data_IF_908945330595
#
_entry.id   IF_908945330595
#
_cell.length_a   1.000
_cell.length_b   1.000
_cell.length_c   1.000
_cell.angle_alpha   90.00
_cell.angle_beta   90.00
_cell.angle_gamma   90.00
#
_symmetry.space_group_name_H-M   'P 1'
#
loop_
_entity.id
_entity.type
_entity.pdbx_description
1 polymer ?
#
# COMPACT_ATOMS: atom_id res chain seq x y z
N UNK A 1 14.25 -7.96 -16.18
CA UNK A 1 13.71 -9.38 -16.09
C UNK A 1 12.05 -9.68 -15.40
N UNK A 2 11.75 -10.61 -16.54
CA UNK A 2 9.96 -10.55 -16.08
C UNK A 2 10.10 -11.95 -14.84
N UNK A 3 9.73 -10.84 -13.93
CA UNK A 3 8.76 -11.74 -12.49
C UNK A 3 7.80 -12.58 -13.22
N UNK A 4 7.85 -14.03 -13.34
CA UNK A 4 7.08 -14.63 -13.36
C UNK A 4 5.64 -14.53 -12.61
N UNK A 5 4.54 -14.37 -13.05
CA UNK A 5 2.84 -13.83 -12.73
C UNK A 5 3.05 -14.96 -11.25
N UNK A 6 3.60 -16.25 -11.44
CA UNK A 6 3.34 -17.13 -10.09
C UNK A 6 4.03 -17.13 -8.95
N UNK A 7 5.14 -16.42 -8.83
CA UNK A 7 5.74 -15.88 -7.99
C UNK A 7 5.35 -14.36 -6.82
N UNK A 8 4.40 -13.96 -7.14
CA UNK A 8 3.52 -12.74 -7.01
C UNK A 8 2.55 -13.39 -6.10
N UNK A 9 1.87 -14.27 -6.58
CA UNK A 9 0.99 -15.43 -5.14
C UNK A 9 1.75 -15.53 -3.96
N UNK A 10 3.07 -16.03 -3.99
CA UNK A 10 3.43 -16.28 -2.98
C UNK A 10 4.03 -15.31 -2.25
N UNK A 11 4.40 -14.35 -2.54
CA UNK A 11 5.35 -13.14 -2.28
C UNK A 11 3.76 -12.67 -1.42
N UNK A 12 2.75 -12.48 -1.82
CA UNK A 12 1.74 -11.90 -1.03
C UNK A 12 1.40 -13.06 0.09
N UNK A 13 1.06 -14.16 -0.29
CA UNK A 13 0.69 -14.80 1.18
C UNK A 13 2.15 -14.77 2.22
N UNK A 14 3.23 -14.80 1.41
CA UNK A 14 4.44 -14.62 2.67
C UNK A 14 4.29 -13.07 3.60
N UNK A 15 3.66 -12.15 2.62
CA UNK A 15 2.90 -10.97 3.00
C UNK A 15 1.82 -10.57 4.21
N UNK A 16 0.98 -11.70 3.92
CA UNK A 16 -0.24 -11.35 4.85
C UNK A 16 0.24 -12.30 5.59
N UNK A 17 0.95 -13.21 5.76
CA UNK A 17 1.24 -14.34 7.06
C UNK A 17 3.00 -12.94 8.25
N UNK A 18 3.38 -12.25 7.60
CA UNK A 18 4.02 -11.41 8.22
C UNK A 18 3.27 -10.17 8.97
N UNK A 19 2.54 -9.67 8.08
CA UNK A 19 1.06 -8.67 8.76
C UNK A 19 0.34 -9.65 9.86
N UNK A 20 -0.03 -10.20 9.36
CA UNK A 20 -0.68 -11.41 10.47
C UNK A 20 0.23 -11.28 11.60
N UNK A 21 1.30 -12.10 11.59
CA UNK A 21 1.98 -11.88 12.36
C UNK A 21 2.05 -10.98 13.29
N UNK A 22 2.55 -9.66 12.66
CA UNK A 22 2.65 -8.44 12.75
C UNK A 22 1.61 -7.92 14.05
N UNK A 23 0.58 -8.42 13.34
CA UNK A 23 -0.64 -8.26 14.35
C UNK A 23 -0.58 -8.94 15.62
N UNK A 24 -0.62 -9.79 15.57
CA UNK A 24 -0.53 -10.59 17.42
C UNK A 24 0.46 -9.97 18.06
N UNK A 25 1.69 -9.45 17.54
CA UNK A 25 2.59 -9.32 18.32
C UNK A 25 2.48 -7.62 18.41
N UNK A 26 1.55 -7.09 17.91
CA UNK A 26 1.55 -6.06 18.34
C UNK A 26 1.35 -5.09 19.38
N UNK A 27 0.26 -5.86 20.45
CA UNK A 27 0.91 -5.34 22.02
C UNK A 27 1.93 -5.24 22.52
N UNK A 28 2.79 -6.24 22.02
CA UNK A 28 4.05 -6.49 22.59
C UNK A 28 5.13 -5.24 22.12
N UNK A 29 4.68 -4.27 20.65
CA UNK A 29 5.51 -3.80 20.16
C UNK A 29 5.33 -2.61 20.49
N UNK A 30 3.45 -2.17 21.00
CA UNK A 30 3.19 -1.06 21.25
C UNK A 30 3.96 -0.82 22.46
N UNK A 31 3.55 -1.75 23.86
CA UNK A 31 3.99 -1.48 25.37
C UNK A 31 5.72 -1.08 25.36
N UNK A 32 6.45 -1.76 24.32
CA UNK A 32 7.93 -1.13 24.11
C UNK A 32 8.41 0.24 23.97
N UNK A 33 7.34 0.73 22.97
CA UNK A 33 7.18 2.18 22.49
C UNK A 33 6.57 2.97 23.20
N UNK A 34 6.28 2.73 23.78
CA UNK A 34 4.36 3.63 24.63
C UNK A 34 4.05 5.01 24.44
N UNK A 35 5.15 6.15 24.16
CA UNK A 35 4.64 7.17 23.10
C UNK A 35 4.84 7.63 21.98
N UNK A 36 6.11 6.93 21.06
CA UNK A 36 6.41 7.00 20.09
C UNK A 36 6.24 6.03 18.57
N UNK A 37 5.07 4.68 19.22
CA UNK A 37 4.62 4.07 18.10
C UNK A 37 4.18 4.21 17.02
N UNK A 38 3.36 5.87 17.04
CA UNK A 38 2.99 6.32 15.68
C UNK A 38 4.32 6.99 15.12
N UNK A 39 5.36 7.39 15.51
CA UNK A 39 6.14 8.37 15.00
C UNK A 39 7.23 6.93 14.63
N UNK A 40 7.41 6.08 15.16
CA UNK A 40 8.13 4.71 14.71
C UNK A 40 7.32 4.04 13.17
N UNK A 41 5.98 3.97 13.43
CA UNK A 41 5.46 3.71 12.28
C UNK A 41 5.69 4.61 10.72
N UNK A 42 5.59 5.63 11.40
CA UNK A 42 5.79 6.71 10.13
C UNK A 42 7.56 6.71 9.77
N UNK A 43 8.60 6.75 10.51
CA UNK A 43 9.73 6.42 10.14
C UNK A 43 9.98 5.41 9.73
N UNK A 44 9.21 4.19 9.62
CA UNK A 44 9.08 2.94 9.06
C UNK A 44 8.62 3.01 7.73
N UNK A 45 7.20 3.42 7.37
CA UNK A 45 7.03 3.88 6.25
C UNK A 45 8.27 4.84 5.58
N UNK A 46 8.67 5.65 6.07
CA UNK A 46 9.62 6.87 5.07
C UNK A 46 10.58 6.21 4.67
N UNK A 47 11.31 5.36 5.53
CA UNK A 47 12.31 4.00 5.10
C UNK A 47 12.18 2.70 3.94
N UNK A 48 10.65 2.73 4.06
CA UNK A 48 9.88 2.05 3.14
C UNK A 48 10.21 2.87 1.90
N UNK A 49 9.66 3.87 1.42
CA UNK A 49 9.57 4.59 0.55
C UNK A 49 10.98 4.95 -0.01
N UNK A 50 12.04 5.15 0.91
CA UNK A 50 13.33 5.56 0.35
C UNK A 50 13.87 4.39 -0.37
N UNK A 51 13.77 3.30 0.76
CA UNK A 51 14.11 2.27 -0.04
C UNK A 51 13.71 1.95 -1.72
N UNK A 52 12.58 2.04 -1.47
CA UNK A 52 11.71 1.48 -2.49
C UNK A 52 12.12 2.28 -4.33
N UNK A 53 13.37 3.59 -4.02
CA UNK A 53 13.17 4.75 -4.67
C UNK A 53 14.50 4.22 -5.23
N UNK A 54 15.43 3.56 -4.24
CA UNK A 54 16.98 3.57 -4.47
C UNK A 54 17.36 1.97 -4.66
N UNK A 55 16.32 1.10 -5.09
CA UNK A 55 17.34 0.03 -5.34
C UNK A 55 16.65 -1.26 -6.46
N UNK A 56 17.15 -1.88 -7.05
CA UNK A 56 16.43 -2.93 -7.92
C UNK A 56 15.46 -3.85 -7.26
N UNK A 57 14.72 -4.44 -8.22
CA UNK A 57 13.48 -4.99 -7.89
C UNK A 57 13.60 -6.39 -6.68
N UNK A 58 14.68 -6.98 -6.61
CA UNK A 58 14.53 -7.76 -5.46
C UNK A 58 14.59 -7.04 -4.24
N UNK A 59 15.40 -6.15 -4.15
CA UNK A 59 15.15 -5.44 -2.34
C UNK A 59 14.32 -4.71 -1.80
N UNK A 60 13.22 -3.91 -3.48
CA UNK A 60 11.81 -3.99 -3.90
C UNK A 60 10.79 -4.02 -2.39
N UNK A 61 10.57 -5.25 -2.52
CA UNK A 61 10.47 -6.48 -1.96
C UNK A 61 10.67 -6.64 -0.17
N UNK A 62 11.56 -6.36 0.24
CA UNK A 62 11.95 -6.32 1.72
C UNK A 62 11.36 -5.06 2.26
N UNK A 63 11.28 -3.76 1.32
CA UNK A 63 10.63 -2.53 1.60
C UNK A 63 9.21 -2.78 2.18
N UNK A 64 8.52 -3.37 1.02
CA UNK A 64 7.01 -3.73 1.27
C UNK A 64 7.00 -4.58 2.64
N UNK A 65 7.87 -5.26 2.98
CA UNK A 65 7.83 -6.05 4.56
C UNK A 65 7.08 -5.20 5.39
N UNK A 66 7.76 -4.09 5.22
CA UNK A 66 8.08 -3.00 6.27
C UNK A 66 6.33 -2.19 6.17
N UNK A 67 6.06 -2.16 5.90
CA UNK A 67 4.69 -1.43 4.93
C UNK A 67 3.59 -2.62 5.26
N UNK A 68 3.55 -4.09 4.85
CA UNK A 68 2.73 -4.76 5.54
C UNK A 68 2.94 -4.87 6.95
N UNK A 69 3.91 -4.89 7.69
CA UNK A 69 4.05 -5.00 8.99
C UNK A 69 3.36 -3.76 10.20
N UNK A 70 3.39 -2.50 9.18
CA UNK A 70 2.56 -1.36 9.76
C UNK A 70 1.46 -1.53 9.60
N UNK A 71 0.69 -2.23 8.57
CA UNK A 71 -0.42 -2.40 7.93
C UNK A 71 -0.66 -3.37 8.78
N UNK A 72 0.46 -4.44 9.60
CA UNK A 72 -0.82 -5.50 10.64
C UNK A 72 -0.87 -4.71 11.77
N UNK A 73 -0.19 -4.26 12.33
CA UNK A 73 -0.04 -3.00 13.08
C UNK A 73 -1.22 -2.14 13.46
N UNK A 74 -1.60 -1.86 12.39
CA UNK A 74 -2.43 -0.18 12.42
C UNK A 74 -3.73 -0.80 13.44
N UNK A 75 -4.81 -1.79 12.79
CA UNK A 75 -5.97 -2.01 12.81
C UNK A 75 -6.10 -2.62 14.72
N UNK A 76 -5.50 -3.53 15.79
CA UNK A 76 -5.16 -3.78 16.65
C UNK A 76 -4.90 -2.54 17.59
N UNK A 77 -3.29 -1.61 17.10
CA UNK A 77 -3.52 0.01 17.70
C UNK A 77 -4.91 0.36 17.70
N UNK A 78 -4.93 0.72 16.64
CA UNK A 78 -6.40 1.86 16.72
C UNK A 78 -7.39 1.14 17.42
N UNK A 79 -8.41 -0.13 17.45
CA UNK A 79 -9.01 -0.79 18.16
C UNK A 79 -8.64 -0.55 19.49
N UNK A 80 -7.90 -0.84 19.78
CA UNK A 80 -7.07 -0.88 21.55
C UNK A 80 -7.03 0.81 22.09
N UNK A 81 -6.79 2.12 21.37
CA UNK A 81 -7.02 3.52 21.83
C UNK A 81 -8.61 3.45 21.96
N UNK A 82 -9.16 3.44 20.19
CA UNK A 82 -10.56 3.25 20.54
C UNK A 82 -11.39 2.88 21.62
N UNK A 83 -11.17 1.47 22.21
CA UNK A 83 -11.45 0.53 22.98
C UNK A 83 -10.97 1.58 24.16
N UNK A 84 -10.07 2.42 24.57
CA UNK A 84 -9.62 2.88 25.97
C UNK A 84 -10.52 4.11 26.24
N UNK A 85 -11.21 4.91 25.26
CA UNK A 85 -10.89 6.34 25.23
C UNK A 85 -13.27 6.32 25.05
N UNK A 86 -13.31 5.22 24.27
CA UNK A 86 -14.90 5.44 23.85
C UNK A 86 -15.88 4.48 25.10
N UNK A 87 -17.18 4.79 25.79
CA UNK A 87 -17.57 3.86 26.22
C UNK A 87 -18.70 3.02 25.25
N UNK A 88 -18.77 2.01 25.68
CA UNK A 88 -19.16 0.84 25.30
C UNK A 88 -20.84 1.08 24.44
N UNK A 89 -21.33 2.12 24.87
CA UNK A 89 -22.65 2.42 24.21
C UNK A 89 -22.01 3.36 22.82
N UNK A 90 -21.39 3.88 22.53
CA UNK A 90 -20.91 4.58 21.06
C UNK A 90 -19.71 3.79 20.56
N UNK A 91 -19.17 2.86 20.71
CA UNK A 91 -18.41 2.00 20.63
C UNK A 91 -18.42 1.49 19.03
N UNK A 92 -19.23 0.69 18.92
CA UNK A 92 -20.62 0.73 17.93
C UNK A 92 -20.36 1.41 16.65
N UNK A 93 -21.04 2.81 16.97
CA UNK A 93 -21.76 3.28 16.27
C UNK A 93 -20.04 4.38 15.75
N UNK A 94 -19.05 4.69 16.31
CA UNK A 94 -17.97 5.07 15.98
C UNK A 94 -16.81 3.81 15.02
N UNK A 95 -16.61 2.81 15.36
CA UNK A 95 -16.63 1.82 14.68
C UNK A 95 -17.17 1.68 13.45
N UNK A 96 -18.57 1.34 13.01
CA UNK A 96 -19.34 1.40 12.09
C UNK A 96 -18.75 2.95 11.18
N UNK A 97 -18.54 4.21 11.47
CA UNK A 97 -18.28 5.43 10.94
C UNK A 97 -16.89 5.36 10.24
N UNK A 98 -15.98 4.59 11.37
CA UNK A 98 -14.96 4.54 10.68
C UNK A 98 -14.66 3.56 9.56
N UNK A 99 -15.27 2.70 9.36
CA UNK A 99 -15.37 1.81 8.77
C UNK A 99 -15.89 2.51 6.83
N UNK A 100 -17.19 3.15 7.04
CA UNK A 100 -17.50 3.50 6.06
C UNK A 100 -16.58 5.08 5.93
N UNK A 101 -15.82 5.81 6.36
CA UNK A 101 -15.08 6.52 6.31
C UNK A 101 -14.02 6.02 5.35
N UNK A 102 -13.34 5.10 5.76
CA UNK A 102 -12.13 3.92 5.39
C UNK A 102 -12.35 3.45 3.88
N UNK A 103 -13.47 3.12 3.74
CA UNK A 103 -13.89 2.41 2.77
C UNK A 103 -14.27 3.45 1.43
N UNK A 104 -15.11 4.76 1.97
CA UNK A 104 -15.08 5.70 0.83
C UNK A 104 -13.74 6.81 0.62
N UNK A 105 -12.59 6.61 1.31
CA UNK A 105 -11.51 6.95 0.69
C UNK A 105 -11.13 5.92 0.08
N UNK A 106 -11.01 4.90 0.19
CA UNK A 106 -10.16 3.95 -0.49
C UNK A 106 -11.20 3.96 -1.63
N UNK A 107 -12.23 3.96 -2.26
CA UNK A 107 -13.50 4.28 -3.25
C UNK A 107 -12.74 5.38 -3.84
N UNK A 108 -12.34 6.20 -3.05
CA UNK A 108 -12.47 7.29 -4.01
C UNK A 108 -10.55 7.43 -4.65
N UNK A 109 -9.86 7.21 -3.69
CA UNK A 109 -8.03 7.35 -3.66
C UNK A 109 -7.50 6.09 -4.89
N UNK A 110 -8.22 5.18 -5.14
CA UNK A 110 -7.81 4.06 -5.87
C UNK A 110 -8.47 4.21 -7.57
N UNK A 111 -9.08 4.68 -7.92
CA UNK A 111 -9.21 5.40 -8.94
C UNK A 111 -8.67 6.63 -9.16
N UNK A 112 -8.38 7.86 -8.65
CA UNK A 112 -7.73 8.65 -8.29
C UNK A 112 -6.32 9.06 -8.80
N UNK A 113 -5.58 7.63 -8.08
CA UNK A 113 -4.34 7.16 -8.44
C UNK A 113 -4.08 6.81 -9.92
N UNK A 114 -4.98 5.53 -10.26
CA UNK A 114 -4.78 4.87 -11.28
C UNK A 114 -4.79 6.09 -12.39
N UNK A 115 -6.27 6.86 -12.47
CA UNK A 115 -6.12 8.08 -13.51
C UNK A 115 -4.59 8.90 -13.62
N UNK A 116 -4.19 8.71 -12.78
CA UNK A 116 -3.22 9.74 -12.24
C UNK A 116 -1.93 8.99 -13.22
N UNK A 117 -1.55 7.74 -12.67
CA UNK A 117 -0.80 6.55 -13.58
C UNK A 117 -1.34 6.49 -14.89
N UNK A 118 -2.15 6.91 -15.41
CA UNK A 118 -2.24 6.49 -16.97
C UNK A 118 -1.83 7.62 -17.17
N UNK A 119 -2.32 8.75 -17.19
CA UNK A 119 -2.06 9.94 -17.82
C UNK A 119 -0.42 10.27 -17.62
N UNK A 120 0.36 9.94 -16.69
CA UNK A 120 1.75 9.76 -16.58
C UNK A 120 2.58 8.88 -17.65
N UNK A 121 1.61 8.31 -17.92
CA UNK A 121 2.26 6.75 -18.46
C UNK A 121 2.04 7.36 -19.87
N UNK A 122 0.76 7.67 -20.55
CA UNK A 122 0.34 8.26 -22.17
C UNK A 122 1.19 9.31 -22.16
N UNK A 123 1.74 10.24 -21.08
CA UNK A 123 2.97 11.61 -21.56
C UNK A 123 3.93 10.76 -21.86
N UNK A 124 4.70 10.02 -21.21
CA UNK A 124 6.27 9.54 -21.22
C UNK A 124 6.14 8.59 -22.46
N UNK A 125 5.21 7.71 -22.54
CA UNK A 125 4.86 7.26 -24.24
C UNK A 125 4.76 8.27 -25.37
N UNK A 126 4.23 8.88 -24.54
CA UNK A 126 4.50 10.36 -26.26
C UNK A 126 5.39 10.55 -25.79
N UNK A 127 5.87 11.03 -25.46
CA UNK A 127 7.44 11.85 -25.28
C UNK A 127 9.10 10.61 -25.90
N UNK A 128 8.22 9.31 -25.58
CA UNK A 128 9.52 8.38 -25.80
C UNK A 128 9.07 8.02 -27.47
N UNK A 129 8.27 8.18 -27.52
CA UNK A 129 7.70 7.98 -29.43
C UNK A 129 8.29 9.33 -30.25
N UNK A 130 7.90 10.46 -29.50
CA UNK A 130 8.15 11.65 -30.27
C UNK A 130 10.07 12.13 -30.85
N UNK A 131 10.69 11.37 -29.03
CA UNK A 131 12.24 11.16 -29.54
C UNK A 131 12.56 10.14 -30.25
N UNK A 132 11.84 9.07 -30.55
CA UNK A 132 12.29 8.03 -31.64
C UNK A 132 12.10 8.39 -32.82
N UNK A 133 10.93 9.21 -32.95
CA UNK A 133 10.92 9.38 -34.86
C UNK A 133 10.36 8.20 -35.05
N UNK A 134 9.24 6.83 -34.10
CA UNK A 134 8.25 6.12 -34.76
C UNK A 134 7.15 7.10 -35.39
N UNK A 135 7.28 7.07 -36.58
CA UNK A 135 5.70 6.85 -37.38
C UNK A 135 4.66 5.88 -37.30
N UNK A 136 3.39 6.37 -36.93
CA UNK A 136 2.22 5.32 -36.33
C UNK A 136 2.14 4.57 -37.82
N UNK A 137 2.56 3.40 -37.89
CA UNK A 137 2.20 2.75 -39.07
C UNK A 137 1.44 1.43 -38.11
N UNK A 138 0.13 2.28 -37.82
CA UNK A 138 -1.05 1.40 -37.87
C UNK A 138 -2.18 1.74 -38.71
N UNK A 139 -1.43 0.13 -39.46
CA UNK A 139 -2.18 -0.15 -40.42
C UNK A 139 -3.62 -0.80 -40.11
N UNK A 140 -4.76 0.53 -40.02
CA UNK A 140 -6.13 0.39 -40.34
C UNK A 140 -6.01 -0.71 -41.20
N UNK A 141 -6.17 -1.91 -41.03
CA UNK A 141 -6.08 -3.39 -42.30
C UNK A 141 -6.75 -4.11 -41.58
N UNK A 142 -8.01 -4.30 -41.84
CA UNK A 142 -9.07 -4.97 -42.12
C UNK A 142 -10.30 -5.64 -41.31
N UNK A 143 -11.26 -4.65 -41.46
CA UNK A 143 -12.73 -5.49 -41.42
C UNK A 143 -12.25 -6.95 -42.68
N UNK A 144 -12.85 -7.18 -41.46
CA UNK A 144 -13.83 -8.70 -42.07
C UNK A 144 -14.38 -9.40 -40.99
#
# INVERSE_FOLDING_TARGET
MKIPVRYFGIIFFLFNITAAFASKRSHWIMDKTKPKTLTFMALLMIISFVLMGAVKVWFGVFAILFQQVARGIYRPVTTKYLNKHIPSDKRATVLSFQSLACNLSVAIAFPLMGVAMIILTVFTMKYMKARLGLKQNVQEGNEC
#
